data_IF_300811966141
#
_entry.id   IF_300811966141
#
_cell.length_a   1.000
_cell.length_b   1.000
_cell.length_c   1.000
_cell.angle_alpha   90.00
_cell.angle_beta   90.00
_cell.angle_gamma   90.00
#
_symmetry.space_group_name_H-M   'P 1'
#
loop_
_entity.id
_entity.type
_entity.pdbx_description
1 polymer ?
#
# COMPACT_ATOMS: atom_id res chain seq x y z
N UNK A 1 5.86 -3.22 33.71
CA UNK A 1 7.31 -3.29 33.14
C UNK A 1 7.56 -2.52 31.43
N UNK A 2 8.01 -1.46 31.67
CA UNK A 2 7.61 -0.57 30.59
C UNK A 2 8.64 -0.79 29.34
N UNK A 3 7.74 -2.09 28.40
CA UNK A 3 8.80 -2.05 26.87
C UNK A 3 8.18 -1.48 25.71
N UNK A 4 8.49 -0.11 25.51
CA UNK A 4 8.32 0.51 25.00
C UNK A 4 10.02 0.79 24.41
N UNK A 5 10.43 -0.42 23.54
CA UNK A 5 11.46 -0.24 23.17
C UNK A 5 12.05 0.94 22.25
N UNK A 6 13.24 1.35 22.33
CA UNK A 6 13.79 1.85 21.77
C UNK A 6 13.65 3.01 20.65
N UNK A 7 12.24 3.47 20.85
CA UNK A 7 11.82 4.26 19.03
C UNK A 7 11.30 5.88 20.26
N UNK A 8 10.61 5.72 21.89
CA UNK A 8 10.55 6.42 21.91
C UNK A 8 10.99 7.31 23.58
N UNK A 9 11.12 8.70 23.33
CA UNK A 9 12.04 9.23 24.54
C UNK A 9 10.54 9.86 25.94
N UNK A 10 11.27 8.53 26.98
CA UNK A 10 10.68 7.91 28.01
C UNK A 10 10.86 8.73 29.09
N UNK A 11 11.84 9.79 29.09
CA UNK A 11 12.30 10.52 30.30
C UNK A 11 11.36 11.07 30.98
N UNK A 12 10.45 11.61 30.28
CA UNK A 12 9.12 12.34 30.58
C UNK A 12 8.43 11.19 31.36
N UNK A 13 7.70 11.44 32.47
CA UNK A 13 6.70 10.63 32.80
C UNK A 13 5.04 10.69 32.52
N UNK A 14 4.74 11.49 31.73
CA UNK A 14 3.72 11.81 30.77
C UNK A 14 4.13 11.32 29.55
N UNK A 15 3.10 10.17 29.19
CA UNK A 15 3.27 9.97 28.58
C UNK A 15 3.03 10.52 26.60
N UNK A 16 1.63 11.46 27.28
CA UNK A 16 1.05 12.52 26.05
C UNK A 16 2.69 13.23 25.79
N UNK A 17 3.85 13.05 26.26
CA UNK A 17 4.86 13.83 25.82
C UNK A 17 6.55 13.03 25.40
N UNK A 18 5.74 11.73 25.23
CA UNK A 18 6.67 10.54 24.45
C UNK A 18 6.89 11.06 23.48
N UNK A 19 8.11 12.06 22.77
CA UNK A 19 8.37 12.01 21.56
C UNK A 19 9.33 10.86 20.75
N UNK A 20 8.87 10.65 19.71
CA UNK A 20 9.51 9.58 18.82
C UNK A 20 11.60 9.90 19.10
N UNK A 21 12.28 9.02 19.37
CA UNK A 21 13.26 8.92 19.33
C UNK A 21 13.94 9.06 17.53
N UNK A 22 14.12 9.82 17.03
CA UNK A 22 15.01 10.74 16.11
C UNK A 22 16.01 11.37 16.76
N UNK A 23 17.05 10.20 16.49
CA UNK A 23 18.57 10.52 17.54
C UNK A 23 18.52 11.72 17.85
N UNK A 24 18.81 12.58 19.30
CA UNK A 24 18.37 14.34 19.23
C UNK A 24 19.36 14.89 18.35
N UNK A 25 19.28 16.47 18.39
CA UNK A 25 19.74 17.05 18.00
C UNK A 25 20.55 17.36 19.21
N UNK A 26 21.57 17.09 18.03
CA UNK A 26 22.91 17.15 19.69
C UNK A 26 22.75 18.32 20.52
N UNK A 27 22.42 19.33 20.59
CA UNK A 27 21.94 20.45 21.91
C UNK A 27 23.26 21.42 21.36
N UNK A 28 23.69 21.41 20.37
CA UNK A 28 24.30 22.29 20.15
C UNK A 28 23.94 23.67 19.80
N UNK A 29 24.31 24.67 20.11
CA UNK A 29 23.56 25.85 19.82
C UNK A 29 23.85 26.90 18.87
N UNK A 30 23.81 26.54 17.21
CA UNK A 30 24.68 26.91 16.25
C UNK A 30 23.28 26.77 15.08
N UNK A 31 23.31 27.82 14.12
CA UNK A 31 22.27 28.22 13.14
C UNK A 31 22.15 26.73 12.15
N UNK A 32 23.18 26.05 12.59
CA UNK A 32 22.98 24.65 11.86
C UNK A 32 22.56 23.13 12.46
N UNK A 33 21.64 22.68 12.01
CA UNK A 33 20.48 21.43 12.81
C UNK A 33 21.78 20.16 12.88
N UNK A 34 22.06 19.80 13.67
CA UNK A 34 22.92 18.64 13.92
C UNK A 34 22.39 17.67 14.76
N UNK A 35 22.33 16.03 13.60
CA UNK A 35 21.68 15.29 14.27
C UNK A 35 21.45 14.38 12.58
N UNK A 36 20.07 13.50 13.01
CA UNK A 36 19.78 12.57 11.87
C UNK A 36 19.03 13.27 11.32
N UNK A 37 18.04 14.79 11.22
CA UNK A 37 17.29 15.52 10.07
C UNK A 37 16.23 15.14 11.51
N UNK A 38 15.13 15.42 10.79
CA UNK A 38 13.51 15.66 11.08
C UNK A 38 12.50 14.30 10.52
N UNK A 39 11.27 14.10 11.03
CA UNK A 39 10.81 12.87 10.92
C UNK A 39 9.91 13.30 9.31
N UNK A 40 10.08 14.72 8.81
CA UNK A 40 9.69 15.37 8.31
C UNK A 40 10.33 15.47 6.77
N UNK A 41 11.35 14.72 7.22
CA UNK A 41 12.84 14.79 5.96
C UNK A 41 13.06 16.24 5.31
N UNK A 42 12.64 16.96 6.19
CA UNK A 42 12.76 18.74 5.07
C UNK A 42 13.95 19.21 5.68
N UNK A 43 14.83 18.91 6.91
CA UNK A 43 15.82 19.93 6.78
C UNK A 43 17.10 18.82 6.42
N UNK A 44 18.36 19.79 6.55
CA UNK A 44 19.71 19.06 6.32
C UNK A 44 20.18 19.13 7.97
N UNK A 45 20.44 17.78 7.86
CA UNK A 45 21.50 17.59 9.19
C UNK A 45 22.70 17.02 8.99
N UNK A 46 23.68 17.39 10.18
CA UNK A 46 25.11 17.41 9.84
C UNK A 46 25.44 16.28 11.52
N UNK A 47 26.02 15.39 11.64
CA UNK A 47 26.91 14.79 12.27
C UNK A 47 27.88 15.69 12.72
N UNK A 48 28.09 16.22 14.00
CA UNK A 48 28.94 17.09 14.46
C UNK A 48 31.05 16.22 14.14
N UNK A 49 31.60 17.11 14.09
CA UNK A 49 32.77 17.05 14.38
C UNK A 49 33.76 16.39 15.59
N UNK A 50 34.40 15.13 15.55
CA UNK A 50 35.16 14.64 16.72
C UNK A 50 33.70 14.06 17.97
N UNK A 51 32.52 13.97 17.35
CA UNK A 51 31.69 13.23 18.38
C UNK A 51 31.35 12.01 17.88
N UNK A 52 32.03 10.89 19.18
CA UNK A 52 31.35 9.20 19.21
C UNK A 52 30.12 9.29 18.88
N UNK A 53 30.07 8.02 17.50
CA UNK A 53 30.76 6.95 17.91
C UNK A 53 31.87 6.96 16.60
N UNK A 54 31.89 8.07 15.85
CA UNK A 54 32.03 8.17 14.45
C UNK A 54 33.35 8.77 14.43
N UNK A 55 33.81 9.97 15.14
CA UNK A 55 34.64 10.81 15.26
C UNK A 55 35.23 11.00 14.26
N UNK A 56 34.39 11.76 12.97
CA UNK A 56 34.86 12.40 11.90
C UNK A 56 35.48 13.72 12.56
N UNK A 57 37.35 14.25 11.28
CA UNK A 57 37.54 14.92 11.67
C UNK A 57 37.00 16.63 11.51
N UNK A 58 35.96 16.58 10.21
CA UNK A 58 34.79 17.44 10.19
C UNK A 58 33.26 17.13 10.77
N UNK A 59 32.60 18.09 10.61
CA UNK A 59 31.00 18.19 10.29
C UNK A 59 30.82 17.06 9.15
N UNK A 60 30.42 16.04 9.14
CA UNK A 60 29.67 14.95 8.14
C UNK A 60 28.43 15.35 7.69
N UNK A 61 28.07 15.88 6.47
CA UNK A 61 26.48 15.72 5.99
C UNK A 61 26.10 14.59 5.92
N UNK A 62 25.10 14.66 7.32
CA UNK A 62 24.12 12.96 7.68
C UNK A 62 22.92 12.78 6.56
N UNK A 63 21.93 13.77 6.68
CA UNK A 63 20.97 13.63 6.22
C UNK A 63 21.17 14.67 5.33
N UNK A 64 20.48 14.71 4.04
CA UNK A 64 20.08 15.81 3.03
C UNK A 64 18.34 15.85 3.09
N UNK A 65 17.89 17.07 3.48
CA UNK A 65 16.47 17.25 3.23
C UNK A 65 16.21 17.42 1.49
N UNK A 66 15.14 16.07 1.90
CA UNK A 66 14.70 15.63 0.11
C UNK A 66 12.83 15.82 0.10
N UNK A 67 13.03 16.85 -0.95
CA UNK A 67 11.79 17.84 -1.30
C UNK A 67 11.41 18.57 -0.20
N UNK A 68 12.01 19.66 0.48
CA UNK A 68 11.09 20.19 1.35
C UNK A 68 10.16 20.70 1.77
N UNK A 69 9.91 21.11 0.26
CA UNK A 69 8.73 22.03 -0.22
C UNK A 69 7.33 21.01 -0.31
N UNK A 70 7.48 19.50 -0.16
CA UNK A 70 6.24 18.63 -0.52
C UNK A 70 5.59 18.57 0.98
N UNK A 71 4.53 18.44 0.90
CA UNK A 71 4.00 17.74 2.46
C UNK A 71 4.40 16.02 2.60
N UNK A 72 4.55 16.09 4.13
CA UNK A 72 4.78 14.41 4.23
C UNK A 72 3.42 14.44 5.33
N UNK A 73 2.92 14.90 4.94
CA UNK A 73 1.08 14.31 6.00
C UNK A 73 1.38 13.33 5.79
N UNK A 74 0.37 12.19 6.35
CA UNK A 74 0.30 10.69 6.21
C UNK A 74 -1.47 11.13 5.74
N UNK A 75 -2.00 10.70 4.34
CA UNK A 75 -3.20 10.83 4.00
C UNK A 75 -3.72 9.48 4.03
N UNK A 76 -3.55 8.09 4.05
CA UNK A 76 -3.51 6.90 4.22
C UNK A 76 -2.42 5.64 4.91
N UNK A 77 -2.56 5.25 5.51
CA UNK A 77 -2.10 3.91 5.89
C UNK A 77 -2.21 2.59 5.61
N UNK A 78 -1.84 1.61 4.99
CA UNK A 78 -2.16 0.69 4.95
C UNK A 78 -0.97 -1.01 4.99
N UNK A 79 -1.20 -2.25 5.68
CA UNK A 79 -0.29 -3.32 6.06
C UNK A 79 -0.81 -4.62 5.66
N UNK A 80 0.20 -5.46 5.01
CA UNK A 80 -0.46 -6.67 5.61
C UNK A 80 0.43 -7.39 6.18
N UNK A 81 -0.13 -8.09 6.94
CA UNK A 81 0.00 -8.89 8.26
C UNK A 81 0.41 -7.71 9.93
N UNK A 82 0.68 -8.58 10.59
CA UNK A 82 1.43 -7.80 11.58
C UNK A 82 0.54 -7.09 12.76
N UNK A 83 1.09 -6.58 13.57
CA UNK A 83 0.57 -5.47 14.76
C UNK A 83 0.98 -4.67 15.43
N UNK A 84 0.37 -3.93 15.84
CA UNK A 84 0.40 -2.60 16.36
C UNK A 84 1.14 -2.55 17.89
N UNK A 85 2.19 -2.14 18.31
CA UNK A 85 2.47 -2.06 19.48
C UNK A 85 1.76 -1.89 20.48
N UNK A 86 0.72 -0.82 20.51
CA UNK A 86 0.12 -0.52 21.37
C UNK A 86 -0.98 0.40 20.77
N UNK A 87 -2.24 0.25 20.99
CA UNK A 87 -3.39 1.30 20.35
C UNK A 87 -2.98 2.37 20.14
N UNK A 88 -2.40 3.28 21.23
CA UNK A 88 -2.30 4.47 21.31
C UNK A 88 -1.58 4.84 20.06
N UNK A 89 -0.85 3.97 19.76
CA UNK A 89 -0.45 4.24 18.15
C UNK A 89 -1.84 4.79 16.83
N UNK A 90 -2.91 4.38 17.22
CA UNK A 90 -3.68 4.61 16.60
C UNK A 90 -4.41 6.24 17.45
N UNK A 91 -4.72 6.96 16.79
CA UNK A 91 -5.64 8.32 17.14
C UNK A 91 -6.66 9.24 16.21
N UNK A 92 -7.38 10.04 16.26
CA UNK A 92 -8.28 10.46 16.03
C UNK A 92 -7.95 12.04 14.59
N UNK A 93 -6.70 11.59 14.32
CA UNK A 93 -6.23 12.39 13.50
C UNK A 93 -6.86 12.18 12.14
N UNK A 94 -7.64 11.35 11.60
CA UNK A 94 -8.60 11.43 10.49
C UNK A 94 -7.53 10.51 9.43
N UNK A 95 -6.47 9.54 9.74
CA UNK A 95 -5.93 8.97 8.90
C UNK A 95 -6.73 7.91 8.19
N UNK A 96 -7.09 7.16 7.22
CA UNK A 96 -7.90 5.80 7.07
C UNK A 96 -6.87 4.51 7.19
N UNK A 97 -7.28 3.55 7.51
CA UNK A 97 -6.58 2.72 7.59
C UNK A 97 -6.97 0.77 7.10
N UNK A 98 -6.33 0.39 5.63
CA UNK A 98 -6.53 -0.65 5.37
C UNK A 98 -5.83 -1.57 5.82
N UNK A 99 -6.51 -2.84 6.22
CA UNK A 99 -5.38 -3.88 6.93
C UNK A 99 -5.51 -5.19 5.89
N UNK A 100 -4.78 -5.90 5.99
CA UNK A 100 -4.28 -7.44 5.27
C UNK A 100 -3.76 -8.52 5.85
N UNK A 101 -4.94 -9.73 6.58
CA UNK A 101 -4.16 -10.49 7.34
C UNK A 101 -4.02 -11.73 7.13
N UNK A 102 -3.95 -12.90 7.46
CA UNK A 102 -4.14 -14.18 7.59
C UNK A 102 -4.72 -14.46 8.78
N UNK A 103 -5.88 -15.21 8.93
CA UNK A 103 -6.56 -15.55 10.12
C UNK A 103 -6.01 -16.51 11.43
N UNK A 104 -5.51 -17.30 10.89
CA UNK A 104 -4.69 -17.85 11.73
C UNK A 104 -2.94 -18.05 11.76
N UNK A 105 -2.85 -16.27 11.12
CA UNK A 105 -1.49 -16.12 11.36
C UNK A 105 -0.55 -16.88 13.11
N UNK A 106 0.83 -17.25 13.06
CA UNK A 106 1.16 -18.04 14.24
C UNK A 106 2.11 -16.95 14.93
N UNK A 107 2.54 -15.68 14.07
CA UNK A 107 3.68 -15.05 14.64
C UNK A 107 2.99 -13.29 15.13
N UNK A 108 2.01 -13.09 14.40
CA UNK A 108 1.38 -11.94 14.50
C UNK A 108 -0.41 -11.97 14.92
N UNK A 109 -0.82 -12.06 16.36
CA UNK A 109 -2.46 -12.14 16.34
C UNK A 109 -3.40 -11.11 15.77
N UNK A 110 -4.53 -11.65 14.61
CA UNK A 110 -5.05 -11.15 14.32
C UNK A 110 -5.67 -9.90 15.23
N UNK A 111 -5.95 -10.40 16.01
CA UNK A 111 -6.70 -9.80 17.46
C UNK A 111 -5.54 -9.38 18.35
N UNK A 112 -5.98 -8.23 19.48
CA UNK A 112 -5.04 -8.18 20.60
C UNK A 112 -4.14 -9.61 20.85
N UNK A 113 -3.06 -9.79 21.46
CA UNK A 113 -2.75 -10.89 21.79
C UNK A 113 -0.83 -10.47 22.32
N UNK A 114 0.07 -11.34 21.39
CA UNK A 114 1.25 -11.36 22.05
C UNK A 114 2.20 -11.75 21.26
N UNK A 115 3.30 -10.88 20.71
CA UNK A 115 4.20 -11.48 20.08
C UNK A 115 5.26 -12.19 20.25
N UNK A 116 5.57 -13.57 19.82
CA UNK A 116 6.82 -14.58 20.38
C UNK A 116 7.77 -14.63 19.22
N UNK A 117 9.15 -14.90 19.83
CA UNK A 117 10.21 -15.69 19.39
C UNK A 117 9.83 -17.07 18.38
N UNK A 118 9.73 -16.79 17.10
CA UNK A 118 9.30 -18.28 16.66
C UNK A 118 9.95 -19.46 17.07
N UNK A 119 11.01 -19.89 17.59
CA UNK A 119 12.03 -20.48 17.55
C UNK A 119 12.06 -21.11 19.43
N UNK A 120 11.72 -20.08 20.10
CA UNK A 120 12.25 -19.86 21.58
C UNK A 120 10.57 -19.78 22.25
N UNK A 121 9.61 -19.59 21.35
CA UNK A 121 8.28 -19.38 22.23
C UNK A 121 8.33 -17.96 23.58
N UNK A 122 9.40 -17.43 23.37
CA UNK A 122 9.60 -15.94 24.43
C UNK A 122 9.17 -14.99 23.86
N UNK A 123 8.37 -14.62 24.95
CA UNK A 123 7.37 -13.15 24.58
C UNK A 123 7.91 -11.94 24.23
N UNK A 124 8.22 -11.73 23.25
CA UNK A 124 8.63 -10.33 22.85
C UNK A 124 7.79 -8.64 23.42
N UNK A 125 6.35 -8.89 22.65
CA UNK A 125 5.67 -8.25 23.45
C UNK A 125 4.35 -8.27 23.79
N UNK A 126 4.15 -8.60 25.39
CA UNK A 126 2.71 -8.93 25.98
C UNK A 126 1.51 -8.45 25.49
N UNK A 127 1.68 -7.16 25.10
CA UNK A 127 0.35 -7.02 24.60
C UNK A 127 0.25 -5.72 23.13
N UNK A 128 0.03 -6.29 22.50
CA UNK A 128 0.07 -5.82 20.39
C UNK A 128 -1.27 -5.70 20.44
N UNK A 129 -2.12 -4.98 19.38
CA UNK A 129 -2.88 -5.02 18.86
C UNK A 129 -2.96 -5.37 17.54
N UNK A 130 -3.59 -6.20 17.18
CA UNK A 130 -3.61 -6.62 15.66
C UNK A 130 -4.31 -6.28 14.30
N UNK A 131 -4.55 -6.50 13.40
CA UNK A 131 -5.12 -6.02 12.32
C UNK A 131 -6.31 -5.41 12.40
N UNK A 132 -7.41 -6.75 12.64
CA UNK A 132 -8.91 -6.65 13.49
C UNK A 132 -9.03 -5.91 14.23
N UNK A 133 -8.65 -5.58 15.51
CA UNK A 133 -8.34 -4.87 16.44
C UNK A 133 -8.47 -3.13 16.11
N UNK A 134 -7.10 -3.11 15.23
CA UNK A 134 -7.03 -1.73 15.18
C UNK A 134 -7.93 -0.99 13.82
N UNK A 135 -8.20 -2.10 12.82
CA UNK A 135 -9.39 -1.53 11.84
C UNK A 135 -10.67 -1.44 12.80
N UNK A 136 -10.92 -1.87 13.52
CA UNK A 136 -11.95 -1.85 14.35
C UNK A 136 -12.29 -0.76 15.03
N UNK A 137 -10.81 -0.16 16.02
CA UNK A 137 -11.17 0.92 16.29
C UNK A 137 -11.11 2.28 15.58
N UNK A 138 -10.25 2.27 14.29
CA UNK A 138 -9.67 3.14 13.37
C UNK A 138 -11.33 3.75 12.45
N UNK A 139 -12.17 2.46 12.09
CA UNK A 139 -13.68 2.56 11.85
C UNK A 139 -14.49 3.21 12.77
N UNK A 140 -14.52 2.85 14.34
CA UNK A 140 -15.33 3.55 15.33
C UNK A 140 -15.19 5.11 15.78
N UNK A 141 -14.06 5.21 15.56
CA UNK A 141 -13.33 6.73 15.20
C UNK A 141 -13.87 7.70 13.95
N UNK A 142 -14.26 6.86 12.91
CA UNK A 142 -14.41 7.50 11.64
C UNK A 142 -13.32 8.06 10.78
N UNK A 143 -12.42 7.71 11.35
CA UNK A 143 -11.33 7.73 10.13
C UNK A 143 -10.89 7.06 9.07
N UNK A 144 -11.80 5.81 9.37
CA UNK A 144 -12.03 5.08 7.79
C UNK A 144 -13.23 5.90 6.92
N UNK A 145 -14.16 6.67 7.58
CA UNK A 145 -15.26 7.50 7.05
C UNK A 145 -14.94 7.86 4.79
N UNK A 146 -13.93 8.04 5.00
CA UNK A 146 -13.45 8.84 3.69
C UNK A 146 -13.64 7.15 2.11
N UNK A 147 -13.31 6.18 2.69
CA UNK A 147 -14.12 4.97 2.21
C UNK A 147 -15.28 4.35 2.39
N UNK A 148 -15.86 4.58 3.92
CA UNK A 148 -16.67 3.59 4.07
C UNK A 148 -18.26 4.50 3.71
N UNK A 149 -18.10 5.76 3.32
CA UNK A 149 -18.76 6.46 2.67
C UNK A 149 -19.20 6.52 1.73
N UNK A 150 -18.16 5.81 0.51
CA UNK A 150 -17.72 5.86 -1.02
C UNK A 150 -18.41 4.98 -1.78
N UNK A 151 -19.71 4.36 -0.80
CA UNK A 151 -20.20 3.30 -1.75
C UNK A 151 -19.75 2.44 -2.42
N UNK A 152 -18.60 1.79 -1.89
CA UNK A 152 -17.84 0.26 -2.86
C UNK A 152 -18.87 -0.94 -2.62
N UNK A 153 -19.17 -1.54 -3.37
CA UNK A 153 -20.22 -2.51 -3.73
C UNK A 153 -19.65 -3.33 -4.70
N UNK A 154 -17.82 -3.52 -5.10
CA UNK A 154 -17.40 -4.64 -5.52
C UNK A 154 -17.82 -5.88 -4.70
N UNK A 155 -17.38 -6.92 -5.30
CA UNK A 155 -16.98 -8.50 -4.72
C UNK A 155 -15.88 -8.33 -3.40
N UNK A 156 -14.76 -8.36 -3.44
CA UNK A 156 -13.30 -7.66 -2.61
C UNK A 156 -14.24 -7.44 -1.50
N UNK A 157 -14.99 -6.17 -1.41
CA UNK A 157 -15.79 -5.30 -0.74
C UNK A 157 -16.55 -6.16 0.14
N UNK A 158 -17.75 -6.08 -0.38
CA UNK A 158 -18.67 -7.19 0.34
C UNK A 158 -18.52 -8.74 0.49
N UNK A 159 -17.48 -9.39 0.28
CA UNK A 159 -16.88 -10.60 1.04
C UNK A 159 -16.10 -10.11 2.34
N UNK A 160 -15.24 -8.88 2.13
CA UNK A 160 -14.73 -8.67 3.34
C UNK A 160 -15.52 -7.92 4.73
N UNK A 161 -16.48 -7.07 4.11
CA UNK A 161 -17.48 -6.47 4.66
C UNK A 161 -18.39 -7.82 5.58
N UNK A 162 -18.90 -8.88 4.95
CA UNK A 162 -19.50 -9.94 5.08
C UNK A 162 -18.72 -10.65 6.27
N UNK A 163 -17.65 -11.38 6.20
CA UNK A 163 -16.62 -11.69 7.09
C UNK A 163 -16.47 -10.67 8.41
N UNK A 164 -16.25 -10.15 8.19
CA UNK A 164 -16.10 -8.99 9.17
C UNK A 164 -17.35 -8.48 10.39
N UNK A 165 -18.69 -8.41 9.73
CA UNK A 165 -19.70 -8.04 10.32
C UNK A 165 -20.27 -9.22 11.34
N UNK A 166 -19.81 -10.71 10.41
CA UNK A 166 -20.13 -11.64 10.86
C UNK A 166 -19.53 -12.03 12.63
N UNK A 167 -18.01 -11.43 12.19
CA UNK A 167 -17.13 -11.64 13.68
C UNK A 167 -17.45 -10.85 14.73
N UNK A 168 -17.96 -9.38 14.60
CA UNK A 168 -18.10 -8.46 15.28
C UNK A 168 -19.76 -8.48 15.32
N UNK A 169 -20.47 -9.44 16.47
CA UNK A 169 -21.92 -9.32 16.51
C UNK A 169 -22.10 -8.68 17.81
N UNK A 170 -20.98 -8.05 18.75
CA UNK A 170 -20.86 -7.33 20.08
C UNK A 170 -21.24 -5.86 19.62
N UNK A 171 -20.93 -5.51 18.13
CA UNK A 171 -21.02 -3.72 18.38
C UNK A 171 -21.95 -3.50 16.83
N UNK A 172 -22.30 -4.60 15.94
CA UNK A 172 -22.80 -4.30 15.29
C UNK A 172 -22.60 -3.49 13.51
N UNK A 173 -21.22 -3.49 13.42
CA UNK A 173 -20.48 -2.26 12.40
C UNK A 173 -20.27 -3.27 11.30
N UNK A 174 -20.03 -2.53 10.35
CA UNK A 174 -19.91 -3.27 9.26
C UNK A 174 -18.79 -2.57 9.09
N UNK A 175 -17.36 -3.33 9.25
CA UNK A 175 -15.96 -2.79 8.86
C UNK A 175 -15.72 -3.14 7.57
N UNK A 176 -15.58 -1.90 6.60
CA UNK A 176 -14.83 -1.74 5.81
C UNK A 176 -13.53 -1.44 5.95
N UNK A 177 -12.72 -1.95 5.26
CA UNK A 177 -10.87 -1.45 6.32
C UNK A 177 -9.95 -2.64 6.42
N UNK A 178 -10.52 -3.84 6.70
CA UNK A 178 -9.86 -4.93 6.45
C UNK A 178 -10.33 -6.02 5.59
N UNK A 179 -9.13 -6.83 5.22
CA UNK A 179 -9.44 -7.72 4.47
C UNK A 179 -8.63 -9.22 5.09
N UNK A 180 -9.58 -10.67 5.55
CA UNK A 180 -8.79 -11.53 6.13
C UNK A 180 -9.09 -12.41 5.26
N UNK A 181 -7.38 -13.06 4.81
CA UNK A 181 -6.96 -14.15 4.09
C UNK A 181 -7.49 -15.42 4.75
N UNK A 182 -8.16 -16.27 4.84
CA UNK A 182 -8.52 -17.92 4.67
C UNK A 182 -7.04 -18.65 4.46
N UNK A 183 -6.09 -18.92 4.61
CA UNK A 183 -5.09 -20.11 4.30
C UNK A 183 -5.55 -21.25 4.31
N UNK A 184 -4.95 -22.20 3.64
CA UNK A 184 -5.23 -23.46 3.82
C UNK A 184 -4.48 -23.83 4.72
N UNK A 185 -5.51 -25.20 5.66
CA UNK A 185 -4.48 -25.80 6.95
C UNK A 185 -3.19 -26.27 6.39
N UNK A 186 -2.26 -26.62 7.62
CA UNK A 186 -1.21 -26.87 7.13
C UNK A 186 -1.31 -28.39 7.25
N UNK A 187 0.22 -28.75 6.25
CA UNK A 187 0.60 -30.52 6.26
C UNK A 187 0.21 -31.11 7.90
N UNK A 188 -0.08 -32.34 7.87
CA UNK A 188 0.26 -32.84 8.93
C UNK A 188 0.94 -34.05 8.57
N UNK A 189 2.18 -33.67 7.91
CA UNK A 189 3.21 -34.65 7.21
C UNK A 189 4.64 -33.80 7.32
N UNK A 190 5.38 -34.11 7.90
CA UNK A 190 6.29 -33.69 8.37
C UNK A 190 7.56 -33.38 7.11
N UNK A 191 8.09 -32.26 6.98
CA UNK A 191 9.54 -32.20 5.61
C UNK A 191 10.68 -33.70 5.78
N UNK A 192 11.05 -33.51 4.55
CA UNK A 192 12.00 -34.57 4.39
C UNK A 192 13.07 -34.60 5.73
N UNK A 193 13.39 -33.46 6.73
CA UNK A 193 14.04 -33.41 7.88
C UNK A 193 13.31 -33.04 9.06
N UNK A 194 12.17 -33.86 8.88
CA UNK A 194 11.20 -34.43 10.03
C UNK A 194 10.49 -32.74 10.86
N UNK A 195 10.58 -31.52 10.28
CA UNK A 195 9.66 -30.98 10.67
C UNK A 195 8.69 -30.26 9.74
N UNK A 196 7.81 -30.47 11.01
CA UNK A 196 6.26 -30.04 10.97
C UNK A 196 5.54 -28.69 10.27
N UNK A 197 4.88 -28.32 9.16
CA UNK A 197 4.60 -27.61 8.67
C UNK A 197 3.34 -26.61 9.74
N UNK A 198 3.62 -25.08 9.09
CA UNK A 198 2.45 -24.56 10.14
C UNK A 198 1.80 -23.32 9.43
N UNK A 199 1.05 -22.47 10.00
CA UNK A 199 -0.16 -21.60 9.58
C UNK A 199 0.83 -21.03 8.64
N UNK A 200 0.04 -20.61 7.39
CA UNK A 200 0.47 -19.72 6.60
C UNK A 200 0.54 -17.97 7.02
N UNK A 201 1.47 -16.77 7.08
CA UNK A 201 1.45 -15.91 7.43
C UNK A 201 1.58 -14.58 6.28
N UNK A 202 2.12 -15.12 5.47
CA UNK A 202 2.46 -13.89 4.50
C UNK A 202 2.20 -14.85 3.27
N UNK A 203 1.67 -14.77 2.65
CA UNK A 203 1.22 -15.71 1.39
C UNK A 203 1.35 -14.85 0.22
N UNK A 204 1.56 -13.60 -0.15
CA UNK A 204 2.29 -12.35 -0.99
C UNK A 204 3.67 -12.70 -0.97
N UNK A 205 4.28 -13.44 -0.14
CA UNK A 205 5.98 -13.70 -0.44
C UNK A 205 6.41 -14.62 -1.62
N UNK A 206 7.10 -14.72 -2.17
CA UNK A 206 8.01 -15.42 -3.18
C UNK A 206 9.23 -15.17 -3.36
N UNK A 207 10.04 -16.34 -3.54
CA UNK A 207 11.54 -16.37 -3.59
C UNK A 207 12.69 -17.28 -4.44
N UNK A 208 13.58 -16.89 -4.92
CA UNK A 208 14.14 -18.40 -5.76
C UNK A 208 14.51 -19.07 -4.67
N UNK A 209 13.77 -20.44 -4.56
CA UNK A 209 14.09 -21.74 -3.29
C UNK A 209 15.83 -22.14 -3.74
N UNK A 210 16.41 -21.86 -4.42
CA UNK A 210 17.59 -22.81 -5.06
C UNK A 210 18.75 -21.60 -4.13
N UNK A 211 19.00 -20.39 -4.56
CA UNK A 211 19.01 -19.31 -3.86
C UNK A 211 18.90 -19.07 -2.49
N UNK A 212 17.99 -19.11 -2.38
CA UNK A 212 18.01 -19.24 -0.17
C UNK A 212 17.93 -20.64 0.01
N UNK A 213 18.50 -21.57 -0.29
CA UNK A 213 18.83 -22.71 0.22
C UNK A 213 20.55 -22.42 0.40
N UNK A 214 21.09 -22.32 -0.92
CA UNK A 214 22.61 -22.04 -1.23
C UNK A 214 22.90 -20.84 -0.28
N UNK A 215 22.30 -19.43 0.44
CA UNK A 215 22.29 -18.65 1.16
C UNK A 215 22.00 -19.60 2.52
N UNK A 216 21.40 -20.21 2.95
CA UNK A 216 21.06 -21.06 4.20
C UNK A 216 21.92 -21.60 4.47
N UNK A 217 22.65 -22.50 3.63
CA UNK A 217 23.94 -23.23 3.81
C UNK A 217 24.78 -22.67 4.33
N UNK A 218 25.54 -21.41 3.57
CA UNK A 218 26.37 -20.74 3.85
C UNK A 218 26.49 -20.06 4.67
N UNK A 219 25.71 -19.75 5.40
CA UNK A 219 24.84 -18.99 6.74
C UNK A 219 24.93 -19.92 8.11
N UNK A 220 24.65 -20.85 7.49
CA UNK A 220 24.04 -21.61 8.87
C UNK A 220 24.83 -22.77 9.29
N UNK A 221 25.51 -22.98 7.83
CA UNK A 221 26.61 -24.29 8.10
C UNK A 221 25.41 -25.90 7.60
N UNK A 222 23.83 -25.43 7.29
CA UNK A 222 22.84 -26.56 7.31
C UNK A 222 23.30 -27.59 6.05
N UNK A 223 22.35 -28.65 6.12
CA UNK A 223 22.77 -29.97 5.01
C UNK A 223 22.28 -28.82 3.61
N UNK A 224 22.74 -29.70 2.29
CA UNK A 224 21.48 -29.36 1.17
C UNK A 224 20.13 -29.22 1.28
N UNK A 225 19.49 -28.49 0.93
CA UNK A 225 18.25 -28.53 1.08
C UNK A 225 17.40 -28.48 2.49
N UNK A 226 17.53 -28.07 2.83
CA UNK A 226 17.28 -28.12 4.74
C UNK A 226 16.74 -27.10 4.77
N UNK A 227 17.56 -25.32 4.05
CA UNK A 227 16.77 -24.50 4.06
C UNK A 227 15.53 -24.17 3.43
N UNK A 228 15.70 -24.66 1.69
CA UNK A 228 14.77 -25.08 0.99
C UNK A 228 13.09 -25.53 1.60
N UNK A 229 13.49 -26.87 2.35
CA UNK A 229 12.94 -27.38 2.57
C UNK A 229 11.86 -27.09 3.82
N UNK A 230 12.53 -26.35 5.10
CA UNK A 230 12.35 -25.14 5.90
C UNK A 230 11.14 -23.85 5.54
N UNK A 231 11.80 -23.44 4.77
CA UNK A 231 10.84 -22.04 4.53
C UNK A 231 9.82 -22.54 3.84
N UNK A 232 9.60 -23.60 3.46
CA UNK A 232 7.80 -24.00 2.94
C UNK A 232 6.86 -24.10 3.59
N UNK A 233 7.64 -24.74 4.86
CA UNK A 233 6.52 -24.88 6.02
C UNK A 233 5.57 -24.29 6.16
N UNK A 234 5.52 -22.85 6.16
CA UNK A 234 4.69 -21.72 6.73
C UNK A 234 4.58 -21.21 5.44
N UNK A 235 4.79 -21.21 3.73
CA UNK A 235 3.91 -20.98 2.47
C UNK A 235 4.19 -22.26 1.64
N UNK A 236 3.74 -22.95 1.73
CA UNK A 236 3.79 -24.60 1.19
C UNK A 236 3.45 -24.76 -0.41
N UNK A 237 2.92 -23.68 -1.20
CA UNK A 237 2.32 -23.33 -2.43
C UNK A 237 3.43 -22.00 -2.59
N UNK A 238 4.56 -21.60 -2.09
CA UNK A 238 5.40 -20.45 -2.22
C UNK A 238 5.94 -20.31 -3.92
N UNK A 239 5.20 -19.34 -4.85
CA UNK A 239 5.29 -19.27 -6.22
C UNK A 239 5.37 -17.78 -6.48
N UNK A 240 5.64 -17.51 -7.80
CA UNK A 240 5.74 -16.18 -8.13
C UNK A 240 3.69 -16.10 -8.74
N UNK A 241 3.24 -16.94 -9.11
CA UNK A 241 2.00 -17.10 -9.87
C UNK A 241 0.85 -16.99 -8.17
N UNK A 242 1.49 -18.16 -7.30
CA UNK A 242 0.46 -17.90 -5.99
C UNK A 242 0.46 -16.10 -5.53
N UNK A 243 1.33 -15.76 -5.33
CA UNK A 243 1.91 -14.75 -4.67
C UNK A 243 1.12 -13.25 -5.49
N UNK A 244 1.11 -13.61 -6.67
CA UNK A 244 0.46 -12.32 -7.58
C UNK A 244 -1.03 -12.40 -7.47
N UNK A 245 -1.58 -13.50 -6.79
CA UNK A 245 -2.83 -13.63 -6.91
C UNK A 245 -3.51 -13.15 -5.39
N UNK A 246 -2.53 -13.12 -4.33
CA UNK A 246 -2.96 -12.50 -3.13
C UNK A 246 -2.23 -11.04 -3.28
N UNK A 247 -1.21 -10.66 -4.23
CA UNK A 247 -1.38 -9.28 -4.58
C UNK A 247 -2.21 -8.78 -5.69
N UNK A 248 -3.04 -9.39 -6.24
CA UNK A 248 -3.87 -9.16 -7.25
C UNK A 248 -5.09 -8.76 -6.34
N UNK A 249 -5.57 -9.21 -5.27
CA UNK A 249 -6.65 -9.13 -4.04
C UNK A 249 -6.39 -8.47 -2.84
N UNK A 250 -5.14 -7.62 -2.89
CA UNK A 250 -4.49 -6.95 -1.96
C UNK A 250 -5.05 -5.63 -2.85
N UNK A 251 -4.35 -5.17 -4.20
CA UNK A 251 -4.74 -4.78 -4.94
C UNK A 251 -5.98 -4.04 -5.32
N UNK A 252 -6.74 -5.29 -5.43
CA UNK A 252 -8.24 -4.74 -5.95
C UNK A 252 -9.37 -4.31 -4.89
N UNK A 253 -8.94 -5.09 -3.77
CA UNK A 253 -9.64 -4.68 -2.45
C UNK A 253 -9.06 -3.02 -1.84
N UNK A 254 -7.29 -2.85 -1.92
CA UNK A 254 -6.97 -1.35 -1.79
C UNK A 254 -7.06 0.06 -2.43
N UNK A 255 -7.07 -0.22 -3.91
CA UNK A 255 -6.65 0.65 -4.87
C UNK A 255 -8.12 1.44 -4.52
N UNK A 256 -9.27 1.01 -4.56
CA UNK A 256 -10.95 1.69 -4.30
C UNK A 256 -10.48 2.37 -3.73
N UNK A 257 -9.96 2.12 -2.25
CA UNK A 257 -10.32 2.68 -1.13
C UNK A 257 -8.66 3.98 -1.22
N UNK A 258 -7.94 3.91 -1.83
CA UNK A 258 -7.19 4.50 -1.64
C UNK A 258 -7.62 5.89 -3.02
N UNK A 259 -7.78 5.47 -4.10
CA UNK A 259 -8.77 5.92 -4.66
C UNK A 259 -9.48 7.23 -4.40
N UNK A 260 -10.69 6.72 -3.20
CA UNK A 260 -11.57 7.64 -2.69
C UNK A 260 -10.59 8.61 -1.82
N UNK A 261 -9.92 8.03 -0.99
CA UNK A 261 -9.33 8.45 0.27
C UNK A 261 -8.25 9.66 -0.32
N UNK A 262 -7.49 9.50 -0.82
CA UNK A 262 -6.84 10.63 -1.80
C UNK A 262 -7.52 11.46 -2.84
N UNK A 263 -8.61 11.31 -2.79
CA UNK A 263 -9.44 12.25 -4.48
C UNK A 263 -9.11 12.34 -5.21
N UNK A 264 -8.43 11.27 -5.81
CA UNK A 264 -8.03 10.72 -7.70
C UNK A 264 -9.34 11.11 -8.22
N UNK A 265 -10.65 10.44 -7.99
CA UNK A 265 -11.53 10.34 -8.59
C UNK A 265 -11.96 12.13 -9.05
N UNK A 266 -11.94 12.46 -8.55
CA UNK A 266 -12.70 14.06 -8.15
C UNK A 266 -13.86 13.72 -7.59
N UNK A 267 -14.05 14.61 -6.07
CA UNK A 267 -15.84 15.58 -6.45
C UNK A 267 -16.16 15.89 -7.48
N UNK A 268 -16.64 15.22 -8.52
CA UNK A 268 -17.58 15.97 -9.49
C UNK A 268 -18.63 16.33 -9.35
N UNK A 269 -18.51 17.54 -9.09
CA UNK A 269 -19.74 17.94 -9.18
C UNK A 269 -20.75 18.26 -10.31
N UNK A 270 -20.17 17.78 -11.46
CA UNK A 270 -20.92 18.05 -12.82
C UNK A 270 -19.95 16.54 -13.88
N UNK A 271 -21.54 16.34 -14.53
CA UNK A 271 -21.19 15.13 -15.63
C UNK A 271 -19.85 15.31 -16.41
N UNK A 272 -19.69 16.55 -17.11
CA UNK A 272 -18.24 16.79 -17.33
C UNK A 272 -16.61 16.49 -17.03
N UNK A 273 -16.89 16.92 -15.59
CA UNK A 273 -15.54 16.65 -14.92
C UNK A 273 -15.36 15.31 -14.66
N UNK A 274 -16.83 14.49 -14.82
CA UNK A 274 -16.21 12.94 -14.54
C UNK A 274 -16.25 12.31 -15.68
N UNK A 275 -16.45 12.71 -16.78
CA UNK A 275 -16.26 12.35 -18.11
C UNK A 275 -15.08 12.43 -18.94
N UNK A 276 -14.49 13.66 -17.90
CA UNK A 276 -12.98 13.76 -18.69
C UNK A 276 -12.10 13.27 -17.84
N UNK A 277 -12.45 13.05 -16.68
CA UNK A 277 -11.52 12.19 -15.37
C UNK A 277 -11.21 10.50 -16.00
N UNK A 278 -12.71 10.23 -16.63
CA UNK A 278 -12.90 8.84 -16.46
C UNK A 278 -12.80 8.22 -17.63
N UNK A 279 -12.27 9.11 -19.16
CA UNK A 279 -12.19 9.11 -20.13
C UNK A 279 -10.54 8.74 -20.49
N UNK A 280 -10.29 7.53 -21.06
CA UNK A 280 -8.85 7.42 -21.31
C UNK A 280 -8.32 7.56 -22.67
N UNK A 281 -7.18 7.51 -23.12
CA UNK A 281 -6.63 7.30 -24.63
C UNK A 281 -5.30 7.31 -24.09
N UNK A 282 -4.73 5.72 -25.68
CA UNK A 282 -3.84 5.27 -25.13
C UNK A 282 -3.45 3.96 -26.68
N UNK A 283 -2.02 3.68 -26.95
CA UNK A 283 -1.12 4.29 -26.11
C UNK A 283 -1.27 5.70 -27.19
N UNK A 284 -0.04 6.87 -26.52
CA UNK A 284 0.18 7.79 -26.58
C UNK A 284 1.86 8.17 -26.38
N UNK A 285 2.35 8.23 -27.41
CA UNK A 285 2.14 8.09 -28.91
C UNK A 285 1.43 7.03 -29.12
N UNK A 286 0.85 6.95 -30.58
CA UNK A 286 0.26 5.92 -31.40
C UNK A 286 0.85 5.98 -32.87
N UNK A 287 1.19 4.63 -33.18
CA UNK A 287 1.42 4.16 -34.41
C UNK A 287 0.46 3.31 -35.43
N UNK A 288 -0.28 2.47 -35.46
CA UNK A 288 -1.00 1.47 -35.92
C UNK A 288 -2.47 2.60 -35.61
N UNK A 289 -3.01 1.78 -34.59
CA UNK A 289 -4.57 2.30 -33.18
C UNK A 289 -3.51 2.77 -32.45
N UNK A 290 -5.05 3.29 -31.90
CA UNK A 290 -5.64 4.04 -30.48
C UNK A 290 -6.53 3.79 -29.91
N UNK A 291 -6.83 2.69 -28.72
CA UNK A 291 -7.65 2.54 -27.73
C UNK A 291 -8.49 3.39 -27.12
N UNK A 292 -9.55 4.07 -27.13
CA UNK A 292 -10.40 4.77 -25.98
C UNK A 292 -11.07 4.37 -25.56
N UNK A 293 -11.04 4.55 -23.90
CA UNK A 293 -11.72 4.41 -23.09
C UNK A 293 -12.83 5.40 -21.44
N UNK A 294 -14.12 4.70 -21.91
CA UNK A 294 -14.53 5.40 -20.74
C UNK A 294 -15.68 4.65 -20.37
N UNK A 295 -15.20 4.95 -18.88
CA UNK A 295 -15.87 4.39 -17.53
C UNK A 295 -17.18 4.86 -17.35
N UNK A 296 -17.57 5.76 -17.66
CA UNK A 296 -19.21 6.47 -17.02
C UNK A 296 -19.74 7.05 -18.06
N UNK A 297 -19.28 6.37 -19.50
CA UNK A 297 -20.33 6.95 -20.49
C UNK A 297 -20.32 6.56 -21.86
N UNK A 298 -21.51 6.33 -22.54
CA UNK A 298 -20.99 5.47 -23.89
C UNK A 298 -20.71 6.31 -24.70
N UNK A 299 -19.13 6.36 -25.90
CA UNK A 299 -18.96 7.14 -26.60
C UNK A 299 -19.82 6.97 -27.92
N UNK A 300 -20.12 7.85 -28.29
CA UNK A 300 -20.95 8.14 -29.40
C UNK A 300 -20.25 8.38 -30.60
N UNK A 301 -19.72 9.52 -30.71
CA UNK A 301 -19.07 10.09 -31.86
C UNK A 301 -17.28 10.33 -31.42
N UNK A 302 -16.38 10.40 -32.42
CA UNK A 302 -14.86 10.64 -31.95
C UNK A 302 -14.57 11.78 -33.03
N UNK A 303 -14.22 12.72 -32.96
CA UNK A 303 -14.15 13.41 -34.15
C UNK A 303 -12.41 13.70 -33.69
N UNK A 304 -11.45 14.06 -35.20
CA UNK A 304 -10.21 14.19 -34.63
C UNK A 304 -9.76 15.02 -35.47
N UNK A 305 -9.22 16.50 -34.84
CA UNK A 305 -8.71 17.68 -35.34
C UNK A 305 -6.76 17.86 -35.78
N UNK A 306 -6.60 18.11 -36.71
CA UNK A 306 -5.28 18.77 -36.41
C UNK A 306 -5.17 19.73 -36.32
N UNK A 307 -3.64 20.83 -35.80
CA UNK A 307 -3.13 21.59 -35.20
C UNK A 307 -3.80 22.79 -35.34
N UNK A 308 -4.46 22.44 -37.16
CA UNK A 308 -4.88 23.97 -37.52
C UNK A 308 -6.18 23.82 -37.04
N UNK A 309 -6.73 23.20 -36.93
CA UNK A 309 -8.67 23.19 -36.36
C UNK A 309 -8.67 22.46 -37.43
N UNK A 310 -8.49 21.97 -38.11
CA UNK A 310 -9.49 20.90 -39.34
C UNK A 310 -9.68 19.83 -38.90
N UNK A 311 -10.83 18.98 -39.24
CA UNK A 311 -11.58 17.95 -38.41
C UNK A 311 -11.26 17.39 -40.12
N UNK A 312 -10.31 16.27 -39.96
CA UNK A 312 -9.48 15.02 -39.96
C UNK A 312 -10.59 13.51 -40.65
N UNK A 313 -10.78 13.81 -39.07
CA UNK A 313 -11.60 12.66 -39.38
C UNK A 313 -13.13 12.50 -38.16
N UNK A 314 -13.86 11.91 -38.73
CA UNK A 314 -15.23 11.84 -37.86
C UNK A 314 -15.58 9.93 -37.65
N UNK A 315 -15.74 9.43 -37.05
CA UNK A 315 -16.86 8.57 -36.32
C UNK A 315 -17.59 8.33 -35.24
N UNK A 316 -18.40 7.43 -35.83
CA UNK A 316 -19.63 7.10 -34.75
C UNK A 316 -19.31 5.38 -33.85
N UNK A 317 -19.97 5.13 -32.82
CA UNK A 317 -19.60 4.30 -32.47
C UNK A 317 -20.85 4.39 -31.38
N UNK A 318 -21.11 2.97 -30.48
CA UNK A 318 -21.69 2.93 -29.54
C UNK A 318 -21.49 1.81 -28.49
N UNK A 319 -20.33 2.41 -27.99
CA UNK A 319 -19.68 1.67 -27.08
C UNK A 319 -18.70 2.20 -26.07
N UNK A 320 -18.44 1.79 -24.72
CA UNK A 320 -17.58 2.16 -23.54
C UNK A 320 -15.84 2.06 -23.80
N UNK A 321 -15.73 0.70 -24.97
CA UNK A 321 -14.05 0.83 -25.18
C UNK A 321 -14.12 0.61 -26.90
N UNK A 322 -13.90 1.33 -27.40
CA UNK A 322 -13.62 1.46 -29.23
C UNK A 322 -11.88 1.37 -29.50
N UNK A 323 -11.54 0.85 -30.04
CA UNK A 323 -10.32 0.45 -30.95
C UNK A 323 -10.70 1.17 -32.02
N UNK A 324 -10.04 2.13 -32.63
CA UNK A 324 -9.45 3.00 -33.74
C UNK A 324 -8.21 3.21 -34.58
N UNK A 325 -8.80 3.07 -36.03
CA UNK A 325 -7.25 2.63 -36.91
C UNK A 325 -6.68 4.05 -36.83
N UNK A 326 -5.46 4.81 -36.78
CA UNK A 326 -4.76 6.05 -36.84
C UNK A 326 -3.74 5.78 -38.44
N UNK A 327 -4.13 5.01 -39.01
CA UNK A 327 -3.09 4.95 -40.36
C UNK A 327 -3.29 5.75 -41.31
N UNK A 328 -4.16 5.89 -41.77
CA UNK A 328 -5.11 6.98 -42.63
C UNK A 328 -4.55 8.73 -42.34
N UNK A 329 -4.06 8.86 -40.92
CA UNK A 329 -3.10 10.08 -40.38
C UNK A 329 -2.16 10.28 -40.50
N UNK A 330 -1.30 11.34 -40.92
CA UNK A 330 -0.22 11.10 -40.74
C UNK A 330 0.75 12.00 -40.28
N UNK A 331 2.14 11.29 -39.57
CA UNK A 331 2.76 11.80 -38.73
C UNK A 331 2.93 13.25 -38.17
N UNK A 332 2.26 13.51 -36.67
CA UNK A 332 2.20 14.69 -36.26
C UNK A 332 1.41 14.74 -35.30
N UNK A 333 0.64 16.00 -34.51
CA UNK A 333 -0.10 16.36 -33.17
C UNK A 333 -1.65 16.37 -33.61
N UNK A 334 -2.98 16.02 -32.99
CA UNK A 334 -3.81 15.62 -32.98
C UNK A 334 -4.59 15.77 -31.81
N UNK A 335 -5.81 16.48 -32.12
CA UNK A 335 -6.78 16.67 -30.79
C UNK A 335 -8.08 15.76 -31.19
N UNK A 336 -8.08 14.61 -30.77
CA UNK A 336 -9.32 13.87 -30.29
C UNK A 336 -10.24 14.74 -29.27
N UNK A 337 -11.50 14.57 -30.13
CA UNK A 337 -13.05 14.93 -29.50
C UNK A 337 -13.65 13.68 -29.09
N UNK A 338 -14.14 13.22 -28.28
CA UNK A 338 -15.17 12.20 -27.66
C UNK A 338 -16.16 12.72 -27.22
N UNK A 339 -17.00 12.43 -27.99
CA UNK A 339 -18.28 12.63 -27.66
C UNK A 339 -19.48 12.07 -27.00
N UNK A 340 -19.77 12.06 -26.14
CA UNK A 340 -21.55 11.17 -25.18
C UNK A 340 -22.68 11.93 -25.73
N UNK A 341 -23.24 11.28 -25.42
CA UNK A 341 -24.74 12.14 -25.48
C UNK A 341 -24.67 13.34 -24.73
N UNK A 342 -24.33 13.54 -23.69
CA UNK A 342 -24.35 14.87 -22.37
C UNK A 342 -23.02 15.33 -22.41
N UNK A 343 -21.86 14.78 -22.53
CA UNK A 343 -20.95 15.51 -22.44
C UNK A 343 -19.60 15.60 -23.85
N UNK A 344 -18.45 16.14 -24.11
CA UNK A 344 -17.34 16.07 -24.58
C UNK A 344 -15.93 16.21 -23.65
N UNK A 345 -15.16 15.38 -24.31
CA UNK A 345 -13.70 15.74 -23.59
C UNK A 345 -12.97 15.76 -24.90
N UNK A 346 -11.51 16.41 -24.62
CA UNK A 346 -10.50 16.44 -25.68
C UNK A 346 -9.10 15.90 -25.03
N UNK A 347 -8.79 15.21 -26.13
CA UNK A 347 -7.15 14.78 -25.95
C UNK A 347 -6.28 14.84 -26.41
N UNK A 348 -5.04 15.53 -26.16
CA UNK A 348 -3.66 15.45 -27.49
C UNK A 348 -3.11 14.50 -27.35
N UNK A 349 -3.34 13.75 -28.67
CA UNK A 349 -2.85 12.45 -29.30
C UNK A 349 -1.60 12.51 -29.99
N UNK A 350 -0.79 12.55 -30.22
CA UNK A 350 0.98 12.11 -31.10
C UNK A 350 0.85 11.01 -31.82
N UNK A 351 0.73 10.81 -33.09
CA UNK A 351 0.92 9.60 -34.05
C UNK A 351 2.19 9.97 -34.67
N UNK A 352 2.79 8.85 -34.81
CA UNK A 352 4.26 8.35 -35.27
C UNK A 352 3.90 8.10 -36.39
#
# INVERSE_FOLDING_TARGET
LFIYPKFFDTSDPNPANHTPLIAPNFGLSMDTVYGFGNIDGSDTAYFPANFPPFNFPIDFLWNIGNNPSYSNDVNMAFNLGGTLADLSWLDYTGIPLVSFHCENDPFAAIDSGVIIVPNTGDIVIPNVVGSRTAAHYNTLWGNNNGFNQAGLNDTLTQMANNYNSATDSVHGLVYDGLYVFQTPAPSTTPNAFGEMPYEESSPWDWWDNATYDAMFQALNGAPAGYGAANSLLGAPNMSDSTANLYLDTVHGYLNPRMYTVLGLGGNTTGLTELADKTTQIYPNPANDNINIVSYSQIIKDVEIYNISGQKVMSKSFNANTIKLNTNSLSTGVYIFNIKSNETSVKRKVIIE
#
